data_IF_924329315966
#
_entry.id   IF_924329315966
#
_cell.length_a   1.000
_cell.length_b   1.000
_cell.length_c   1.000
_cell.angle_alpha   90.00
_cell.angle_beta   90.00
_cell.angle_gamma   90.00
#
_symmetry.space_group_name_H-M   'P 1'
#
loop_
_entity.id
_entity.type
_entity.pdbx_description
1 polymer ?
#
# COMPACT_ATOMS: atom_id res chain seq x y z
N UNK A 1 18.53 -27.20 21.24
CA UNK A 1 17.50 -27.57 19.50
C UNK A 1 18.62 -27.57 18.37
N UNK A 2 18.04 -28.52 17.95
CA UNK A 2 19.34 -29.48 16.48
C UNK A 2 18.52 -28.21 15.17
N UNK A 3 19.57 -27.34 14.70
CA UNK A 3 19.38 -27.03 13.32
C UNK A 3 19.45 -28.22 12.50
N UNK A 4 17.74 -28.38 11.99
CA UNK A 4 17.72 -29.26 11.08
C UNK A 4 18.42 -28.74 9.71
N UNK A 5 19.09 -29.47 8.92
CA UNK A 5 20.06 -29.07 8.19
C UNK A 5 18.58 -29.11 6.70
N UNK A 6 18.56 -27.64 6.21
CA UNK A 6 17.87 -27.69 5.16
C UNK A 6 18.38 -28.79 4.03
N UNK A 7 17.55 -29.57 3.31
CA UNK A 7 17.76 -30.23 2.52
C UNK A 7 18.14 -29.63 0.82
N UNK A 8 19.43 -29.85 0.27
CA UNK A 8 19.74 -29.32 -0.92
C UNK A 8 18.66 -29.01 -1.87
N UNK A 9 17.72 -28.21 -2.14
CA UNK A 9 16.83 -27.76 -3.54
C UNK A 9 17.61 -28.25 -4.72
N UNK A 10 16.90 -29.02 -5.73
CA UNK A 10 17.18 -29.30 -6.69
C UNK A 10 17.55 -27.84 -7.39
N UNK A 11 18.35 -27.65 -8.44
CA UNK A 11 18.71 -26.32 -9.06
C UNK A 11 18.43 -26.92 -10.60
N UNK A 12 17.59 -28.01 -11.08
CA UNK A 12 17.00 -28.53 -12.62
C UNK A 12 16.26 -27.75 -12.52
N UNK A 13 15.15 -26.72 -13.83
CA UNK A 13 14.10 -26.56 -13.78
C UNK A 13 13.19 -27.75 -13.63
N UNK A 14 11.82 -27.81 -13.53
CA UNK A 14 10.91 -28.21 -13.32
C UNK A 14 10.07 -27.87 -14.95
N UNK A 15 9.52 -28.42 -15.77
CA UNK A 15 8.45 -27.81 -16.85
C UNK A 15 7.12 -28.49 -16.15
N UNK A 16 6.47 -27.16 -16.17
CA UNK A 16 5.29 -27.09 -15.31
C UNK A 16 4.00 -26.21 -16.40
N UNK A 17 2.70 -27.27 -16.22
CA UNK A 17 1.50 -26.07 -16.99
C UNK A 17 0.67 -25.89 -16.06
N UNK A 18 0.47 -24.77 -15.90
CA UNK A 18 -0.33 -23.90 -14.67
C UNK A 18 -1.56 -23.87 -15.23
N UNK A 19 -1.86 -24.24 -13.98
CA UNK A 19 -3.83 -24.35 -14.34
C UNK A 19 -4.08 -23.23 -13.72
N UNK A 20 -4.34 -22.69 -12.55
CA UNK A 20 -4.99 -21.57 -12.09
C UNK A 20 -3.99 -20.77 -11.28
N UNK A 21 -4.41 -19.56 -10.76
CA UNK A 21 -3.76 -18.69 -9.87
C UNK A 21 -4.08 -19.08 -8.61
N UNK A 22 -3.21 -18.84 -7.36
CA UNK A 22 -4.22 -18.74 -6.10
C UNK A 22 -4.20 -17.39 -5.70
N UNK A 23 -4.90 -17.47 -4.25
CA UNK A 23 -5.27 -15.96 -4.46
C UNK A 23 -4.31 -14.90 -3.39
N UNK A 24 -2.96 -15.97 -3.61
CA UNK A 24 -1.68 -14.61 -3.42
C UNK A 24 -1.29 -14.01 -4.87
N UNK A 25 -2.20 -14.81 -5.91
CA UNK A 25 -1.30 -14.40 -7.18
C UNK A 25 -0.24 -15.26 -7.96
N UNK A 26 -0.24 -16.56 -7.26
CA UNK A 26 0.98 -17.36 -7.78
C UNK A 26 0.50 -18.72 -8.58
N UNK A 27 1.00 -19.05 -9.25
CA UNK A 27 0.34 -19.86 -10.45
C UNK A 27 0.41 -21.32 -10.39
N UNK A 28 -0.30 -21.83 -10.38
CA UNK A 28 -0.90 -23.52 -9.66
C UNK A 28 -0.52 -24.71 -10.57
N UNK A 29 0.47 -24.98 -10.66
CA UNK A 29 0.52 -26.26 -11.26
C UNK A 29 0.73 -27.55 -10.24
N UNK A 30 0.78 -28.80 -10.61
CA UNK A 30 1.26 -30.11 -10.47
C UNK A 30 1.69 -31.00 -10.69
N UNK A 31 3.02 -31.15 -10.30
CA UNK A 31 3.98 -32.04 -10.52
C UNK A 31 4.36 -33.44 -9.47
N UNK A 32 4.34 -34.58 -9.96
CA UNK A 32 4.18 -35.91 -9.07
C UNK A 32 3.72 -36.37 -8.10
N UNK A 33 1.77 -35.28 -8.45
CA UNK A 33 1.17 -35.52 -7.11
C UNK A 33 0.83 -34.30 -6.63
N UNK A 34 2.20 -33.44 -6.54
CA UNK A 34 1.97 -32.57 -5.32
C UNK A 34 1.70 -30.94 -6.15
N UNK A 35 1.16 -30.17 -5.80
CA UNK A 35 0.75 -28.85 -5.98
C UNK A 35 2.35 -28.19 -5.73
N UNK A 36 2.17 -27.56 -6.68
CA UNK A 36 3.73 -26.48 -6.60
C UNK A 36 3.34 -25.18 -7.02
N UNK A 37 3.02 -24.08 -6.17
CA UNK A 37 3.12 -22.51 -6.50
C UNK A 37 4.51 -21.89 -7.29
N UNK A 38 3.78 -20.98 -8.42
CA UNK A 38 5.05 -20.62 -9.22
C UNK A 38 4.98 -19.57 -9.27
N UNK A 39 6.22 -18.45 -8.76
CA UNK A 39 5.95 -17.30 -8.80
C UNK A 39 6.14 -16.76 -10.36
N UNK A 40 5.09 -15.74 -10.64
CA UNK A 40 5.40 -14.59 -11.76
C UNK A 40 4.46 -15.85 -13.35
N UNK A 41 4.18 -16.72 -13.08
CA UNK A 41 3.51 -17.77 -14.12
C UNK A 41 1.73 -16.98 -13.94
N UNK A 42 1.63 -17.21 -15.13
CA UNK A 42 -0.15 -17.37 -15.37
C UNK A 42 -1.18 -18.35 -16.01
N UNK A 43 -2.19 -18.61 -15.65
CA UNK A 43 -3.30 -20.07 -15.92
C UNK A 43 -2.70 -20.02 -17.42
N UNK A 44 -2.82 -21.26 -17.84
CA UNK A 44 -2.93 -21.54 -19.28
C UNK A 44 -1.08 -21.92 -19.99
N UNK A 45 -0.07 -21.26 -19.19
CA UNK A 45 1.13 -21.39 -19.86
C UNK A 45 1.83 -22.55 -18.91
N UNK A 46 2.82 -22.96 -20.24
CA UNK A 46 3.81 -24.02 -20.18
C UNK A 46 5.37 -22.97 -19.87
N UNK A 47 5.83 -23.36 -19.03
CA UNK A 47 6.73 -22.73 -18.09
C UNK A 47 8.03 -23.71 -17.33
N UNK A 48 9.15 -23.07 -17.21
CA UNK A 48 10.22 -23.90 -16.55
C UNK A 48 10.15 -22.79 -15.46
N UNK A 49 10.59 -23.71 -13.98
CA UNK A 49 10.42 -22.99 -12.88
C UNK A 49 11.60 -23.88 -12.14
N UNK A 50 12.37 -22.92 -11.28
CA UNK A 50 12.59 -23.85 -10.34
C UNK A 50 12.85 -23.43 -8.91
N UNK A 51 12.90 -24.74 -7.83
CA UNK A 51 12.33 -24.80 -6.40
C UNK A 51 12.96 -23.90 -5.68
N UNK A 52 12.48 -23.02 -4.98
CA UNK A 52 12.75 -22.36 -3.99
C UNK A 52 12.49 -22.70 -2.17
N UNK A 53 11.54 -23.72 -2.35
CA UNK A 53 11.13 -24.06 -1.06
C UNK A 53 9.86 -25.52 -0.96
N UNK A 54 10.50 -26.99 -0.37
CA UNK A 54 9.90 -27.76 0.10
C UNK A 54 8.95 -28.38 1.32
N UNK A 55 7.65 -28.09 1.06
CA UNK A 55 6.66 -28.29 2.40
C UNK A 55 6.44 -29.91 1.99
N UNK A 56 5.14 -30.57 3.23
CA UNK A 56 4.90 -31.89 3.03
C UNK A 56 4.28 -31.73 1.82
N UNK A 57 3.46 -30.78 1.52
CA UNK A 57 1.73 -30.50 1.37
C UNK A 57 1.88 -30.16 -0.13
N UNK A 58 3.02 -29.00 -0.34
CA UNK A 58 3.36 -28.32 -1.62
C UNK A 58 4.70 -27.80 -1.63
N UNK A 59 5.13 -27.42 -3.07
CA UNK A 59 5.99 -27.22 -3.45
C UNK A 59 6.19 -25.55 -3.75
N UNK A 60 6.92 -24.41 -4.08
CA UNK A 60 7.00 -23.55 -4.03
C UNK A 60 8.40 -23.26 -5.17
N UNK A 61 8.12 -22.33 -5.98
CA UNK A 61 9.10 -23.12 -7.30
C UNK A 61 8.94 -20.88 -7.79
N UNK A 62 9.88 -20.35 -8.20
CA UNK A 62 10.16 -19.36 -8.98
C UNK A 62 10.85 -19.21 -10.83
N UNK A 63 9.47 -18.79 -11.50
CA UNK A 63 9.42 -19.08 -12.84
C UNK A 63 11.08 -18.62 -13.51
N UNK A 64 11.59 -19.45 -14.07
CA UNK A 64 12.76 -19.22 -15.28
C UNK A 64 12.93 -18.35 -16.78
N UNK A 65 11.30 -19.35 -17.33
CA UNK A 65 11.08 -19.13 -18.48
C UNK A 65 9.66 -19.50 -18.74
N UNK A 66 8.94 -19.01 -20.12
CA UNK A 66 7.58 -19.01 -20.31
C UNK A 66 7.80 -19.60 -21.70
N UNK A 67 7.60 -20.79 -22.33
CA UNK A 67 7.73 -21.35 -23.20
C UNK A 67 6.55 -20.78 -24.11
N UNK A 68 4.88 -21.22 -23.57
CA UNK A 68 4.06 -20.60 -24.54
C UNK A 68 3.56 -19.36 -23.29
N UNK A 69 3.58 -18.53 -23.72
CA UNK A 69 2.38 -17.28 -23.10
C UNK A 69 1.04 -17.17 -22.49
N UNK A 70 0.55 -17.08 -21.73
CA UNK A 70 -0.78 -16.16 -21.47
C UNK A 70 -1.08 -15.57 -22.68
N UNK A 71 -2.52 -15.49 -23.46
CA UNK A 71 -3.11 -14.39 -24.14
C UNK A 71 -3.16 -12.67 -22.81
N UNK A 72 -2.67 -13.07 -21.56
CA UNK A 72 -3.35 -12.34 -20.75
C UNK A 72 -1.83 -11.97 -20.10
N UNK A 73 -0.58 -12.64 -20.39
CA UNK A 73 0.51 -11.72 -20.33
C UNK A 73 1.06 -10.94 -20.91
N UNK A 74 1.23 -9.31 -19.96
CA UNK A 74 1.44 -8.09 -20.67
C UNK A 74 3.40 -8.50 -19.92
N UNK A 75 3.77 -7.12 -20.74
CA UNK A 75 5.51 -6.84 -20.33
C UNK A 75 5.24 -5.86 -18.96
N UNK A 76 5.74 -5.96 -17.86
CA UNK A 76 5.53 -5.17 -16.83
C UNK A 76 5.73 -4.00 -17.00
N UNK A 77 4.87 -2.46 -16.53
CA UNK A 77 5.46 -1.05 -16.74
C UNK A 77 6.62 -1.03 -16.22
N UNK A 78 7.03 -1.64 -14.90
CA UNK A 78 8.01 -1.39 -13.83
C UNK A 78 9.35 -2.29 -14.24
N UNK A 79 10.19 -1.82 -14.72
CA UNK A 79 11.39 -2.35 -14.75
C UNK A 79 12.23 -3.61 -13.55
N UNK A 80 11.49 -3.53 -12.52
CA UNK A 80 12.06 -3.95 -11.04
C UNK A 80 11.38 -5.05 -11.18
N UNK A 81 10.21 -5.19 -11.80
CA UNK A 81 8.96 -6.46 -11.62
C UNK A 81 8.90 -7.88 -11.58
N UNK A 82 10.35 -8.04 -11.23
CA UNK A 82 11.01 -9.75 -11.73
C UNK A 82 11.72 -9.61 -10.12
N UNK A 83 11.83 -8.32 -9.71
CA UNK A 83 12.65 -8.58 -8.29
C UNK A 83 11.58 -7.86 -6.72
N UNK A 84 11.34 -6.69 -7.55
CA UNK A 84 10.63 -6.16 -6.54
C UNK A 84 9.44 -6.77 -5.54
N UNK A 85 9.88 -6.83 -4.80
CA UNK A 85 8.25 -7.06 -3.32
C UNK A 85 7.18 -6.31 -3.63
N UNK A 86 7.35 -5.31 -4.01
CA UNK A 86 6.03 -4.44 -3.85
C UNK A 86 5.14 -4.47 -4.45
N UNK A 87 4.80 -5.58 -5.36
CA UNK A 87 4.05 -5.69 -7.02
C UNK A 87 4.58 -7.58 -6.80
N UNK A 88 2.73 -7.83 -7.46
CA UNK A 88 2.58 -8.81 -7.83
C UNK A 88 2.69 -9.68 -8.89
N UNK A 89 1.80 -8.61 -9.26
CA UNK A 89 1.00 -9.25 -10.92
C UNK A 89 1.06 -8.30 -12.10
N UNK A 90 2.06 -7.46 -12.05
CA UNK A 90 2.39 -6.58 -13.25
C UNK A 90 2.62 -7.10 -14.35
N UNK A 91 3.14 -8.37 -14.49
CA UNK A 91 3.28 -9.44 -15.93
C UNK A 91 1.32 -9.75 -16.06
N UNK A 92 0.42 -9.37 -15.69
CA UNK A 92 -0.76 -9.81 -15.58
C UNK A 92 -1.83 -8.52 -16.39
N UNK A 93 -2.29 -8.62 -17.43
CA UNK A 93 -3.66 -7.43 -18.10
C UNK A 93 -3.90 -7.38 -16.62
N UNK A 94 -4.23 -5.30 -16.30
CA UNK A 94 -5.55 -5.59 -15.76
C UNK A 94 -6.68 -5.73 -15.76
N UNK A 95 -7.25 -6.09 -16.59
CA UNK A 95 -8.66 -6.34 -17.15
C UNK A 95 -9.19 -8.22 -16.66
N UNK A 96 -7.80 -8.75 -16.95
CA UNK A 96 -7.90 -9.81 -16.89
C UNK A 96 -7.05 -9.98 -15.03
N UNK A 97 -6.89 -9.29 -14.41
CA UNK A 97 -6.45 -9.33 -12.94
C UNK A 97 -7.33 -9.16 -12.50
N UNK A 98 -8.84 -8.05 -13.18
CA UNK A 98 -9.97 -7.39 -12.39
C UNK A 98 -11.08 -9.00 -12.87
N UNK A 99 -11.22 -9.60 -13.53
CA UNK A 99 -11.64 -10.36 -13.99
C UNK A 99 -11.68 -11.83 -12.66
N UNK A 100 -9.91 -12.21 -12.81
CA UNK A 100 -9.93 -13.12 -11.72
C UNK A 100 -10.23 -12.59 -10.23
N UNK A 101 -10.21 -11.16 -9.65
CA UNK A 101 -10.28 -11.04 -8.85
C UNK A 101 -11.69 -10.93 -8.56
N UNK A 102 -12.95 -10.65 -9.05
CA UNK A 102 -13.97 -10.90 -9.27
C UNK A 102 -14.54 -12.13 -9.17
N UNK A 103 -13.84 -13.53 -9.94
CA UNK A 103 -13.98 -14.95 -9.64
C UNK A 103 -14.08 -15.46 -8.45
N UNK A 104 -12.62 -14.80 -8.09
CA UNK A 104 -12.74 -14.81 -6.77
C UNK A 104 -13.05 -14.87 -5.29
N UNK A 105 -13.63 -13.74 -5.69
CA UNK A 105 -14.87 -13.21 -4.60
C UNK A 105 -16.08 -13.44 -4.86
N UNK A 106 -16.53 -14.02 -6.06
CA UNK A 106 -18.34 -14.73 -6.28
C UNK A 106 -17.81 -15.69 -6.49
N UNK A 107 -16.56 -17.12 -6.16
CA UNK A 107 -16.27 -18.37 -5.57
C UNK A 107 -16.86 -18.44 -3.95
N UNK A 108 -16.20 -17.24 -3.40
CA UNK A 108 -16.47 -17.37 -2.08
C UNK A 108 -17.77 -17.37 -1.35
N UNK A 109 -18.57 -16.19 -2.12
CA UNK A 109 -19.61 -15.43 -1.78
C UNK A 109 -20.58 -16.77 -2.12
N UNK A 110 -20.80 -17.72 -3.59
CA UNK A 110 -21.31 -18.59 -3.48
C UNK A 110 -21.41 -19.92 -2.64
N UNK A 111 -20.14 -20.13 -2.41
CA UNK A 111 -19.91 -20.99 -0.93
C UNK A 111 -20.43 -20.31 0.26
N UNK A 112 -20.55 -19.08 0.64
CA UNK A 112 -21.05 -18.60 1.83
C UNK A 112 -22.17 -18.54 1.98
N UNK A 113 -23.20 -17.63 1.09
CA UNK A 113 -24.32 -17.70 0.79
C UNK A 113 -25.28 -18.66 0.64
N UNK A 114 -24.66 -20.16 0.40
CA UNK A 114 -25.81 -21.35 0.43
C UNK A 114 -27.05 -21.37 -0.88
N UNK A 115 -26.89 -21.07 -1.89
CA UNK A 115 -27.56 -20.73 -3.00
C UNK A 115 -28.81 -19.23 -2.75
N UNK A 116 -28.91 -18.80 -2.09
CA UNK A 116 -29.25 -17.25 -1.80
C UNK A 116 -28.33 -16.28 -3.29
N UNK A 117 -29.73 -15.87 -3.60
CA UNK A 117 -29.39 -15.11 -4.86
C UNK A 117 -29.08 -13.82 -4.29
N UNK A 118 -28.07 -12.65 -4.90
CA UNK A 118 -27.47 -11.83 -4.68
C UNK A 118 -26.88 -11.30 -6.62
N UNK A 119 -27.09 -9.69 -6.34
CA UNK A 119 -26.93 -8.76 -7.53
C UNK A 119 -25.54 -8.21 -7.64
N UNK A 120 -24.95 -9.06 -8.77
CA UNK A 120 -23.86 -8.93 -9.10
C UNK A 120 -23.70 -7.55 -9.81
N UNK A 121 -22.58 -6.67 -9.06
CA UNK A 121 -22.22 -5.14 -9.75
C UNK A 121 -21.03 -5.00 -10.32
N UNK A 122 -21.12 -4.35 -11.47
CA UNK A 122 -19.58 -3.66 -12.19
C UNK A 122 -18.66 -3.38 -10.91
N UNK A 123 -17.24 -3.74 -11.23
CA UNK A 123 -16.33 -3.64 -10.13
C UNK A 123 -15.80 -2.23 -10.71
N UNK A 124 -15.21 -1.58 -9.52
CA UNK A 124 -14.91 -0.07 -9.57
C UNK A 124 -13.89 -0.57 -9.89
N UNK A 125 -13.59 0.70 -10.78
CA UNK A 125 -11.67 0.94 -11.64
C UNK A 125 -10.96 2.28 -11.62
N UNK A 126 -10.39 2.29 -11.13
CA UNK A 126 -9.55 3.04 -11.34
C UNK A 126 -7.61 3.07 -11.59
N UNK A 127 -6.92 4.41 -11.59
CA UNK A 127 -5.59 4.38 -12.03
C UNK A 127 -4.92 2.89 -12.05
N UNK A 128 -4.21 2.19 -12.68
CA UNK A 128 -3.31 0.97 -12.19
C UNK A 128 -1.93 1.17 -12.05
N UNK A 129 -1.56 2.82 -12.21
CA UNK A 129 -0.09 3.32 -12.10
C UNK A 129 -0.13 4.51 -10.81
N UNK A 130 0.58 4.98 -10.63
CA UNK A 130 0.53 6.38 -9.85
C UNK A 130 -0.24 6.08 -8.57
N UNK A 131 -1.23 5.09 -8.18
CA UNK A 131 -1.84 5.47 -7.40
C UNK A 131 -1.93 5.74 -6.01
N UNK A 132 -0.43 4.82 -5.40
CA UNK A 132 -0.03 4.63 -4.08
C UNK A 132 0.16 5.92 -3.55
N UNK A 133 -0.30 6.59 -2.51
CA UNK A 133 -0.34 7.11 -2.13
C UNK A 133 0.91 7.56 -0.25
N UNK A 134 0.78 6.06 -0.50
CA UNK A 134 1.40 5.51 1.47
C UNK A 134 2.62 4.94 0.69
N UNK A 135 3.79 4.48 1.22
CA UNK A 135 4.56 3.82 1.07
C UNK A 135 5.72 3.63 2.68
N UNK A 136 6.28 2.66 3.06
CA UNK A 136 7.35 2.13 4.00
C UNK A 136 8.46 1.90 2.56
N UNK A 137 8.91 2.48 2.85
CA UNK A 137 10.67 2.53 2.14
C UNK A 137 12.05 2.11 2.97
N UNK A 138 12.30 0.89 2.21
CA UNK A 138 13.47 0.24 3.46
C UNK A 138 14.90 1.02 3.29
N UNK A 139 15.66 0.94 3.69
CA UNK A 139 16.78 1.82 3.75
C UNK A 139 18.13 1.70 4.31
N UNK A 140 19.47 1.41 3.38
CA UNK A 140 19.93 0.13 4.10
C UNK A 140 21.29 0.74 3.11
N UNK A 141 22.65 0.72 4.11
CA UNK A 141 23.62 0.84 3.74
C UNK A 141 24.31 -0.37 2.71
N UNK A 142 24.88 -0.51 1.57
CA UNK A 142 25.64 -1.55 0.87
C UNK A 142 27.09 -1.49 1.01
N UNK A 143 27.68 -2.55 2.33
CA UNK A 143 29.15 -2.24 1.73
C UNK A 143 29.88 -2.70 0.34
N UNK A 144 29.46 -3.30 -0.10
CA UNK A 144 29.77 -4.08 -1.67
C UNK A 144 29.52 -2.99 -2.71
N UNK A 145 28.76 -2.16 -2.87
CA UNK A 145 28.35 -1.08 -3.78
C UNK A 145 29.13 0.40 -3.22
N UNK A 146 29.18 0.52 -2.03
CA UNK A 146 29.54 1.98 -1.55
C UNK A 146 28.69 2.62 -1.45
N UNK A 147 27.15 2.47 -1.20
CA UNK A 147 26.17 2.44 -1.50
C UNK A 147 24.85 2.46 -0.69
N UNK A 148 24.05 3.43 0.17
CA UNK A 148 22.77 3.72 0.28
C UNK A 148 21.44 3.15 -0.73
N UNK A 149 20.83 2.10 -0.50
CA UNK A 149 19.73 2.17 -1.02
C UNK A 149 18.36 2.21 -0.49
N UNK A 150 17.33 3.11 -1.09
CA UNK A 150 16.22 3.40 -0.56
C UNK A 150 15.35 3.17 -1.46
N UNK A 151 14.79 2.09 -0.82
CA UNK A 151 12.94 1.07 -1.78
C UNK A 151 12.30 0.15 -1.22
N UNK A 152 12.17 -0.91 -1.84
CA UNK A 152 11.07 -1.73 -1.03
C UNK A 152 12.00 -2.66 -1.67
N UNK A 153 11.60 -3.90 -0.87
CA UNK A 153 12.54 -5.24 -0.48
C UNK A 153 12.19 -6.04 -1.06
N UNK A 154 13.47 -6.82 -1.73
CA UNK A 154 13.16 -7.77 -3.00
C UNK A 154 12.07 -8.62 -2.72
N UNK A 155 11.71 -9.64 -3.37
CA UNK A 155 10.97 -10.67 -3.62
C UNK A 155 11.87 -11.99 -2.41
N UNK A 156 10.81 -12.43 -1.67
CA UNK A 156 11.41 -13.64 -0.25
C UNK A 156 12.97 -13.48 -0.04
N UNK A 157 13.48 -11.98 0.05
CA UNK A 157 14.32 -11.69 0.67
C UNK A 157 14.71 -10.50 1.43
N UNK A 158 15.80 -9.99 2.23
CA UNK A 158 15.92 -8.88 3.00
C UNK A 158 16.73 -7.85 2.42
N UNK A 159 17.32 -8.04 0.96
CA UNK A 159 17.66 -6.64 0.45
C UNK A 159 16.71 -6.09 -0.17
N UNK A 160 17.30 -4.72 -0.49
CA UNK A 160 16.69 -4.21 -0.60
C UNK A 160 16.70 -3.94 -2.58
N UNK A 161 15.88 -3.50 -3.34
CA UNK A 161 15.69 -3.00 -4.29
C UNK A 161 16.57 -2.09 -4.86
N UNK A 162 17.46 -1.78 -5.57
CA UNK A 162 18.38 -0.55 -6.20
C UNK A 162 17.17 0.14 -7.36
N UNK A 163 16.48 1.12 -6.97
CA UNK A 163 15.03 1.43 -7.74
C UNK A 163 15.38 3.27 -7.69
N UNK A 164 15.45 3.55 -9.06
CA UNK A 164 15.50 4.92 -9.67
C UNK A 164 14.24 5.52 -9.64
N UNK A 165 12.92 4.67 -9.93
CA UNK A 165 11.49 5.03 -9.97
C UNK A 165 10.90 4.13 -9.09
N UNK A 166 9.67 4.36 -9.17
CA UNK A 166 8.28 3.00 -8.82
C UNK A 166 6.85 3.65 -9.47
N UNK A 167 6.22 2.80 -10.70
CA UNK A 167 5.20 2.81 -11.53
C UNK A 167 4.23 3.11 -10.46
N UNK A 168 3.80 2.28 -9.37
CA UNK A 168 2.15 2.16 -8.45
C UNK A 168 2.62 3.54 -7.50
N UNK A 169 3.48 3.80 -7.17
CA UNK A 169 4.04 5.00 -6.29
C UNK A 169 3.19 6.33 -7.41
N UNK A 170 2.80 7.22 -5.85
CA UNK A 170 2.28 8.77 -6.30
C UNK A 170 3.96 9.14 -7.05
N UNK A 171 3.83 10.16 -8.24
CA UNK A 171 4.92 10.77 -9.05
C UNK A 171 5.89 11.49 -8.22
N UNK A 172 4.94 12.09 -7.18
CA UNK A 172 5.87 13.28 -6.59
C UNK A 172 6.93 12.88 -5.86
N UNK A 173 6.70 11.41 -4.69
CA UNK A 173 7.01 10.31 -4.48
C UNK A 173 8.17 9.48 -4.85
N UNK A 174 7.81 8.94 -5.96
CA UNK A 174 8.26 7.74 -7.40
C UNK A 174 9.65 8.53 -7.62
N UNK A 175 9.68 9.80 -7.85
CA UNK A 175 10.60 10.75 -8.64
C UNK A 175 11.76 11.16 -7.74
N UNK A 176 11.78 11.39 -6.48
CA UNK A 176 12.46 11.17 -5.60
C UNK A 176 13.09 10.08 -5.05
N UNK A 177 12.99 9.03 -5.35
CA UNK A 177 13.51 8.07 -4.84
C UNK A 177 15.27 7.98 -4.76
N UNK A 178 15.72 8.52 -5.93
CA UNK A 178 17.31 8.66 -6.02
C UNK A 178 18.12 10.09 -5.46
N UNK A 179 16.91 10.93 -5.15
CA UNK A 179 17.44 12.07 -3.94
C UNK A 179 17.16 11.78 -3.08
N UNK A 180 16.54 10.52 -2.54
CA UNK A 180 16.11 9.95 -1.07
C UNK A 180 17.66 9.57 -0.55
N UNK A 181 18.36 8.49 -1.76
CA UNK A 181 19.13 7.55 -1.52
C UNK A 181 20.60 8.96 -1.22
N UNK A 182 21.05 9.67 -2.48
CA UNK A 182 21.94 10.70 -2.11
C UNK A 182 21.71 11.41 -0.93
N UNK A 183 20.40 11.86 -0.34
CA UNK A 183 20.30 12.90 0.91
C UNK A 183 20.61 11.44 2.12
N UNK A 184 20.54 10.21 2.48
CA UNK A 184 20.53 9.53 3.42
C UNK A 184 22.38 8.98 3.17
N UNK A 185 22.75 9.04 1.97
CA UNK A 185 24.36 8.67 2.53
C UNK A 185 24.86 10.42 2.49
N UNK A 186 24.86 11.38 2.30
CA UNK A 186 25.52 12.52 2.81
C UNK A 186 25.19 12.67 4.82
N UNK A 187 24.33 11.78 5.29
CA UNK A 187 24.45 12.11 6.56
C UNK A 187 25.34 11.50 7.13
N UNK A 188 26.02 12.08 8.57
CA UNK A 188 26.90 10.78 9.56
C UNK A 188 26.14 9.87 9.74
N UNK A 189 24.47 9.89 10.28
CA UNK A 189 24.24 8.68 10.50
C UNK A 189 23.31 7.75 9.56
N UNK A 190 23.98 8.25 8.41
CA UNK A 190 23.37 7.42 7.08
C UNK A 190 23.00 5.62 7.71
N UNK A 191 24.20 5.16 8.57
CA UNK A 191 23.65 3.64 8.82
C UNK A 191 22.49 3.70 9.93
N UNK A 192 22.09 4.40 10.77
CA UNK A 192 21.33 5.02 11.56
C UNK A 192 19.59 4.98 10.93
N UNK A 193 19.75 5.20 9.87
CA UNK A 193 18.38 5.49 8.97
C UNK A 193 17.64 4.21 8.63
N UNK A 194 17.17 3.19 9.22
CA UNK A 194 16.76 1.83 8.80
C UNK A 194 15.49 2.09 7.72
N UNK A 195 14.39 3.04 7.58
CA UNK A 195 13.16 3.00 7.07
C UNK A 195 12.84 4.77 6.89
N UNK A 196 12.32 4.86 5.89
CA UNK A 196 11.24 6.54 5.74
C UNK A 196 10.11 6.23 5.41
N UNK A 197 9.39 6.16 6.08
CA UNK A 197 7.58 6.16 5.39
C UNK A 197 7.39 7.64 4.68
N UNK A 198 6.55 7.33 3.83
CA UNK A 198 5.88 8.47 2.52
C UNK A 198 4.68 8.55 2.97
N UNK A 199 4.14 9.76 2.93
CA UNK A 199 2.21 10.01 2.76
C UNK A 199 2.81 10.92 2.36
N UNK A 200 1.62 11.00 0.77
CA UNK A 200 0.66 12.16 -0.15
C UNK A 200 -0.70 12.30 0.06
N UNK A 201 -0.85 13.15 0.39
CA UNK A 201 -1.89 14.24 0.30
C UNK A 201 -2.70 14.77 -0.79
N UNK A 202 -3.55 15.34 -1.06
CA UNK A 202 -4.32 15.87 -2.05
C UNK A 202 -3.91 17.15 -1.88
N UNK A 203 -3.30 17.98 -3.14
CA UNK A 203 -2.79 19.23 -3.42
C UNK A 203 -3.98 19.89 -3.09
N UNK A 204 -3.69 21.77 -2.79
CA UNK A 204 -4.98 22.69 -3.29
C UNK A 204 -5.34 22.61 -1.58
N UNK A 205 -5.00 22.33 -0.45
CA UNK A 205 -5.48 23.20 0.60
C UNK A 205 -3.71 23.77 0.90
N UNK A 206 -3.96 24.53 1.72
CA UNK A 206 -2.95 25.15 3.03
C UNK A 206 -2.14 23.92 3.63
N UNK A 207 -1.56 23.25 3.04
CA UNK A 207 -0.86 22.29 3.65
C UNK A 207 0.23 21.77 2.92
N UNK A 208 1.24 20.83 3.54
CA UNK A 208 2.19 20.08 2.81
C UNK A 208 1.52 18.92 2.09
N UNK A 209 1.41 18.86 1.12
CA UNK A 209 1.08 17.53 0.13
C UNK A 209 2.06 16.34 0.12
N UNK A 210 3.00 15.76 0.87
CA UNK A 210 3.94 15.11 1.20
C UNK A 210 4.57 15.04 2.64
N UNK A 211 4.43 13.94 2.89
CA UNK A 211 5.60 13.79 4.21
C UNK A 211 6.20 12.77 4.44
N UNK A 212 7.85 12.81 4.72
CA UNK A 212 8.44 12.03 4.96
C UNK A 212 8.63 11.78 6.40
N UNK A 213 8.48 10.37 6.99
CA UNK A 213 8.95 9.87 8.34
C UNK A 213 10.34 9.20 8.28
N UNK A 214 11.39 9.73 9.11
CA UNK A 214 12.32 9.08 8.54
C UNK A 214 12.71 8.53 10.42
N UNK A 215 12.81 6.96 9.95
CA UNK A 215 13.05 6.38 11.40
C UNK A 215 14.80 6.34 11.68
N UNK A 216 14.37 6.86 13.14
CA UNK A 216 16.20 6.72 13.42
C UNK A 216 16.41 6.20 14.57
N UNK A 217 18.17 5.13 14.26
CA UNK A 217 18.03 4.35 15.42
C UNK A 217 18.82 5.01 16.46
N UNK A 218 19.71 6.33 16.32
CA UNK A 218 20.40 7.32 17.67
C UNK A 218 19.56 8.67 17.19
N UNK A 219 20.20 8.97 18.11
CA UNK A 219 19.67 10.80 17.98
C UNK A 219 20.50 11.22 16.74
N UNK A 220 19.86 12.27 15.94
CA UNK A 220 20.44 13.14 14.84
C UNK A 220 21.49 14.01 15.31
N UNK A 221 22.84 14.32 14.65
CA UNK A 221 23.65 15.63 15.27
C UNK A 221 22.45 16.80 14.05
N UNK A 222 23.09 18.01 14.45
CA UNK A 222 22.44 19.01 14.46
C UNK A 222 22.79 19.17 12.72
N UNK A 223 23.94 18.86 12.17
CA UNK A 223 24.31 18.93 10.47
C UNK A 223 23.46 17.81 9.67
N UNK A 224 22.92 16.43 10.21
CA UNK A 224 22.19 15.66 9.71
C UNK A 224 20.91 16.63 9.71
N UNK A 225 20.25 17.42 10.95
CA UNK A 225 18.75 17.84 10.83
C UNK A 225 18.92 18.63 10.01
N UNK A 226 19.74 19.63 9.81
CA UNK A 226 19.84 20.42 9.02
C UNK A 226 19.92 19.98 7.61
N UNK A 227 20.44 19.12 7.32
CA UNK A 227 20.71 18.33 5.70
C UNK A 227 19.00 18.01 5.43
N UNK A 228 18.48 17.26 5.91
CA UNK A 228 17.17 16.84 6.26
C UNK A 228 15.93 18.08 6.19
N UNK A 229 16.26 18.91 6.81
CA UNK A 229 15.36 20.05 6.88
C UNK A 229 15.41 20.85 5.58
N UNK A 230 16.48 21.06 5.31
CA UNK A 230 17.02 22.02 3.81
C UNK A 230 16.25 21.11 2.82
N UNK A 231 16.84 19.89 2.41
CA UNK A 231 15.82 18.71 1.40
C UNK A 231 14.21 18.72 1.63
N UNK A 232 13.91 18.68 2.72
CA UNK A 232 12.25 19.03 2.72
C UNK A 232 11.73 20.17 2.39
N UNK A 233 12.65 21.36 2.66
CA UNK A 233 11.95 22.80 2.37
C UNK A 233 12.26 23.04 0.55
N UNK A 234 13.22 22.19 0.31
CA UNK A 234 13.30 22.47 -1.37
C UNK A 234 12.31 21.72 -2.14
N UNK A 235 11.74 20.90 -1.56
CA UNK A 235 10.74 20.09 -2.20
C UNK A 235 9.37 20.10 -1.74
N UNK A 236 9.47 21.22 -0.62
CA UNK A 236 8.17 21.31 0.13
C UNK A 236 7.17 20.18 0.48
N UNK A 237 8.19 19.31 1.03
CA UNK A 237 7.92 18.20 2.17
C UNK A 237 7.55 18.85 3.92
N UNK A 238 6.97 18.23 4.36
CA UNK A 238 6.34 17.77 5.60
C UNK A 238 7.56 16.87 6.39
N UNK A 239 8.45 17.33 6.93
CA UNK A 239 9.41 16.40 7.55
C UNK A 239 9.00 16.10 8.92
N UNK A 240 9.11 14.31 9.33
CA UNK A 240 8.56 14.00 10.51
C UNK A 240 10.64 12.84 10.75
N UNK A 241 10.44 13.05 12.24
CA UNK A 241 11.31 12.26 12.65
C UNK A 241 10.72 11.18 13.62
N UNK A 242 11.57 9.57 13.85
CA UNK A 242 10.70 8.80 14.61
C UNK A 242 12.13 8.14 15.12
N UNK A 243 12.20 8.09 16.75
CA UNK A 243 13.11 7.49 17.48
C UNK A 243 12.53 5.93 17.93
N UNK A 244 11.44 5.78 17.93
CA UNK A 244 10.98 4.42 18.77
C UNK A 244 9.82 3.87 18.23
N UNK A 245 8.90 3.68 18.83
CA UNK A 245 7.35 3.87 18.69
C UNK A 245 6.58 4.90 17.89
N UNK A 246 5.50 4.22 17.78
CA UNK A 246 4.96 5.69 17.13
C UNK A 246 4.44 6.90 17.58
N UNK A 247 4.35 6.93 18.94
CA UNK A 247 4.54 7.51 20.01
C UNK A 247 5.84 8.58 19.77
N UNK A 248 6.35 8.44 19.27
CA UNK A 248 7.75 9.29 19.38
C UNK A 248 7.66 10.33 17.55
N UNK A 249 6.78 10.02 16.97
CA UNK A 249 6.84 10.41 16.10
C UNK A 249 6.16 11.73 16.07
N UNK A 250 7.31 12.88 15.78
CA UNK A 250 7.16 14.36 15.54
C UNK A 250 7.52 14.83 14.46
N UNK A 251 6.83 16.25 13.55
CA UNK A 251 6.96 16.87 12.83
C UNK A 251 8.14 18.17 13.12
N UNK A 252 9.08 18.06 12.05
CA UNK A 252 10.52 18.97 12.46
C UNK A 252 10.41 20.18 11.67
N UNK A 253 9.32 20.07 9.89
CA UNK A 253 9.60 20.76 9.12
C UNK A 253 7.90 20.57 8.56
N UNK A 254 7.52 21.40 8.46
CA UNK A 254 7.75 23.00 8.80
C UNK A 254 6.99 23.46 10.13
N UNK A 255 7.87 24.15 10.76
CA UNK A 255 7.71 24.31 12.18
C UNK A 255 6.30 24.67 12.42
N UNK A 256 5.99 25.68 11.45
CA UNK A 256 4.38 26.00 11.79
C UNK A 256 3.55 25.49 10.77
N UNK A 257 2.08 25.55 10.81
CA UNK A 257 1.11 24.94 10.22
C UNK A 257 0.59 23.61 10.44
N UNK A 258 -0.37 22.95 10.08
CA UNK A 258 -1.11 22.04 10.62
C UNK A 258 -0.50 21.18 10.63
N UNK A 259 -0.41 19.77 11.78
CA UNK A 259 0.68 18.76 11.83
C UNK A 259 -0.54 17.44 11.06
N UNK A 260 -0.61 18.16 9.89
CA UNK A 260 -1.85 16.49 9.06
C UNK A 260 -1.14 17.12 7.65
N UNK A 261 -1.71 15.76 6.70
CA UNK A 261 -2.25 15.90 5.95
C UNK A 261 -3.66 15.67 5.42
N UNK A 262 -4.06 16.46 4.28
CA UNK A 262 -5.20 16.57 3.68
C UNK A 262 -5.56 15.34 2.39
N UNK A 263 -6.62 14.88 2.62
CA UNK A 263 -7.63 14.22 1.29
C UNK A 263 -8.14 14.72 1.21
N UNK A 264 -9.24 14.57 -0.15
CA UNK A 264 -10.37 15.57 -0.43
C UNK A 264 -11.73 14.20 -0.83
N UNK A 265 -13.03 14.28 -0.45
CA UNK A 265 -13.99 13.48 -0.70
C UNK A 265 -14.29 14.80 -1.49
N UNK A 266 -14.20 14.74 -3.20
CA UNK A 266 -14.88 16.37 -3.17
C UNK A 266 -16.50 16.32 -3.41
N UNK A 267 -17.57 14.67 -4.19
CA UNK A 267 -18.30 14.34 -4.16
C UNK A 267 -19.32 14.91 -2.57
N UNK A 268 -18.56 14.79 -1.56
CA UNK A 268 -19.19 14.92 0.19
C UNK A 268 -19.20 16.13 0.65
N UNK A 269 -18.03 17.13 -0.01
CA UNK A 269 -17.12 18.33 0.14
C UNK A 269 -16.65 18.39 1.64
N UNK A 270 -15.90 17.29 1.46
CA UNK A 270 -15.37 17.10 2.57
C UNK A 270 -13.41 16.88 2.51
N UNK A 271 -12.97 17.69 3.46
CA UNK A 271 -11.35 17.27 3.43
C UNK A 271 -10.96 16.53 4.76
N UNK A 272 -10.22 15.65 4.86
CA UNK A 272 -10.13 14.79 5.98
C UNK A 272 -8.66 14.87 6.17
N UNK A 273 -8.24 15.54 7.19
CA UNK A 273 -6.76 15.45 7.83
C UNK A 273 -6.23 14.14 8.50
N UNK A 274 -4.99 13.77 7.67
CA UNK A 274 -4.85 12.37 8.58
C UNK A 274 -3.20 12.87 8.93
N UNK A 275 -2.60 12.13 9.75
CA UNK A 275 -1.22 12.26 10.37
C UNK A 275 -0.70 11.35 9.27
N UNK A 276 0.70 11.35 8.77
CA UNK A 276 1.74 10.38 8.07
C UNK A 276 1.70 9.20 8.58
N UNK A 277 2.16 8.78 9.70
CA UNK A 277 1.33 7.55 10.29
C UNK A 277 0.20 6.71 10.30
N UNK A 278 -0.97 7.48 10.62
CA UNK A 278 -2.21 7.01 10.23
C UNK A 278 -2.79 6.13 9.27
N UNK A 279 -3.78 5.16 9.06
CA UNK A 279 -3.36 4.60 8.34
C UNK A 279 -5.06 4.93 7.21
N UNK A 280 -4.55 4.55 6.26
CA UNK A 280 -5.60 5.41 5.21
C UNK A 280 -5.80 5.03 3.65
N UNK A 281 -6.62 5.45 3.24
CA UNK A 281 -6.40 4.12 1.87
C UNK A 281 -5.47 4.46 0.45
N UNK A 282 -4.98 3.76 0.49
CA UNK A 282 -3.55 3.74 -0.58
C UNK A 282 -3.85 4.34 -1.82
N UNK A 283 -4.92 3.93 -2.63
CA UNK A 283 -5.99 4.22 -3.79
C UNK A 283 -6.78 5.30 -3.49
N UNK A 284 -6.44 6.66 -4.00
CA UNK A 284 -7.59 7.52 -4.01
C UNK A 284 -8.55 7.47 -4.61
N UNK A 285 -8.58 7.26 -5.93
CA UNK A 285 -9.41 7.35 -6.33
C UNK A 285 -10.71 5.93 -6.30
N UNK A 286 -9.96 5.04 -6.43
CA UNK A 286 -10.66 3.96 -5.96
C UNK A 286 -11.59 4.01 -4.40
N UNK A 287 -10.80 4.25 -3.55
CA UNK A 287 -11.30 5.04 -2.24
C UNK A 287 -12.57 5.92 -2.65
N UNK A 288 -12.78 7.46 -3.11
CA UNK A 288 -13.87 7.86 -3.56
C UNK A 288 -15.14 7.35 -4.17
N UNK A 289 -14.40 6.65 -5.14
CA UNK A 289 -15.50 5.52 -5.53
C UNK A 289 -16.39 4.55 -4.98
N UNK A 290 -15.60 4.11 -4.35
CA UNK A 290 -16.18 3.30 -3.20
C UNK A 290 -17.15 3.77 -1.92
N UNK A 291 -16.14 5.36 -2.01
CA UNK A 291 -17.55 5.64 -0.40
C UNK A 291 -18.53 6.35 -1.16
N UNK A 292 -18.86 6.80 -2.80
CA UNK A 292 -19.54 7.02 -3.83
C UNK A 292 -20.93 6.38 -3.84
N UNK A 293 -20.40 4.98 -3.90
CA UNK A 293 -21.46 3.32 -4.25
C UNK A 293 -21.73 3.59 -2.99
N UNK A 294 -21.19 3.31 -2.06
CA UNK A 294 -21.41 3.08 -0.51
C UNK A 294 -22.82 3.93 -0.42
N UNK A 295 -22.64 4.95 -0.37
CA UNK A 295 -23.72 5.78 0.09
C UNK A 295 -24.54 6.27 -1.32
N UNK A 296 -24.68 5.61 -1.90
CA UNK A 296 -25.85 5.37 -2.45
C UNK A 296 -26.27 3.97 -2.66
N UNK A 297 -26.10 3.06 -2.36
CA UNK A 297 -26.21 2.05 -1.64
C UNK A 297 -27.62 1.70 -0.60
N UNK A 298 -26.47 2.41 0.16
CA UNK A 298 -27.03 2.84 1.50
C UNK A 298 -28.65 3.49 1.61
N UNK A 299 -29.13 4.29 0.55
CA UNK A 299 -30.17 5.02 0.34
C UNK A 299 -30.44 6.01 1.69
N UNK A 300 -29.43 6.37 2.53
CA UNK A 300 -29.65 7.10 3.41
C UNK A 300 -31.06 8.61 3.66
N UNK A 301 -31.86 8.40 4.39
CA UNK A 301 -33.03 9.08 4.50
C UNK A 301 -31.96 10.24 6.01
N UNK A 302 -32.52 11.51 5.30
CA UNK A 302 -32.39 12.26 6.91
C UNK A 302 -32.50 11.81 8.28
N UNK A 303 -33.48 11.29 8.35
CA UNK A 303 -33.63 10.70 9.79
C UNK A 303 -33.24 8.91 10.26
N UNK A 304 -32.19 9.03 9.18
CA UNK A 304 -31.76 7.40 9.60
C UNK A 304 -30.63 7.60 10.74
N UNK A 305 -30.66 6.64 10.88
CA UNK A 305 -29.27 6.35 12.11
C UNK A 305 -28.27 5.77 11.74
N UNK A 306 -27.42 5.56 11.08
CA UNK A 306 -26.12 5.25 10.85
C UNK A 306 -25.47 4.55 11.72
N UNK A 307 -24.99 3.46 11.61
CA UNK A 307 -23.56 3.08 12.57
C UNK A 307 -22.44 2.41 12.03
N UNK A 308 -21.10 3.08 12.01
CA UNK A 308 -19.87 2.69 11.54
C UNK A 308 -19.03 2.00 12.08
N UNK A 309 -18.28 0.96 11.86
CA UNK A 309 -17.48 0.25 12.93
C UNK A 309 -16.78 -0.06 11.95
N UNK A 310 -15.30 -0.04 13.11
CA UNK A 310 -13.95 0.56 12.40
C UNK A 310 -13.97 1.68 11.48
N UNK A 311 -14.64 2.69 12.36
CA UNK A 311 -14.78 4.36 11.55
C UNK A 311 -13.72 5.08 11.39
N UNK A 312 -12.18 4.66 12.05
CA UNK A 312 -10.82 5.27 11.65
C UNK A 312 -11.04 6.90 11.79
N UNK A 313 -10.50 7.27 11.12
CA UNK A 313 -10.29 8.94 11.20
C UNK A 313 -11.48 9.55 10.15
N UNK A 314 -12.70 8.40 10.00
CA UNK A 314 -13.94 9.17 9.81
C UNK A 314 -14.66 9.22 8.31
N UNK A 315 -13.38 7.67 7.50
CA UNK A 315 -13.52 8.30 5.91
C UNK A 315 -15.17 7.74 5.66
N UNK A 316 -15.87 6.58 6.15
CA UNK A 316 -17.34 6.62 5.64
C UNK A 316 -18.55 7.45 6.39
N UNK A 317 -17.91 7.19 7.70
CA UNK A 317 -18.53 8.06 9.05
C UNK A 317 -19.55 9.82 8.59
N UNK A 318 -18.17 10.54 8.27
CA UNK A 318 -18.36 11.46 7.88
C UNK A 318 -18.85 12.32 6.51
N UNK A 319 -19.18 11.48 5.67
CA UNK A 319 -19.41 11.11 4.43
C UNK A 319 -20.99 10.57 4.34
N UNK A 320 -21.30 9.93 4.94
CA UNK A 320 -22.56 9.34 5.27
C UNK A 320 -23.12 10.62 6.05
N UNK A 321 -22.59 11.16 7.26
CA UNK A 321 -22.95 12.59 7.78
C UNK A 321 -23.49 13.68 7.42
N UNK A 322 -23.00 13.61 5.79
CA UNK A 322 -23.90 14.59 4.95
C UNK A 322 -25.00 14.55 4.63
N UNK A 323 -25.66 13.20 4.17
CA UNK A 323 -27.09 12.61 3.94
C UNK A 323 -28.06 12.19 5.06
N UNK A 324 -27.97 12.11 6.54
CA UNK A 324 -28.82 11.65 7.75
C UNK A 324 -28.12 12.39 8.90
N UNK A 325 -29.59 12.30 9.55
CA UNK A 325 -29.27 13.48 10.91
C UNK A 325 -27.93 12.99 12.28
N UNK A 326 -27.94 11.73 11.97
CA UNK A 326 -27.29 10.67 12.83
C UNK A 326 -26.38 9.88 12.70
N UNK A 327 -25.21 9.37 13.19
CA UNK A 327 -24.05 8.98 12.75
C UNK A 327 -22.61 8.88 13.63
N UNK A 328 -22.68 7.49 13.92
CA UNK A 328 -22.34 6.80 15.32
C UNK A 328 -20.64 5.98 14.65
N UNK A 329 -19.62 6.52 14.44
CA UNK A 329 -18.46 5.86 14.30
C UNK A 329 -18.50 5.10 15.51
N UNK A 330 -17.10 3.73 15.75
CA UNK A 330 -16.81 3.58 16.58
C UNK A 330 -15.63 2.29 16.31
N UNK A 331 -14.68 3.26 16.96
CA UNK A 331 -12.81 3.26 16.29
C UNK A 331 -12.07 2.41 17.47
N UNK A 332 -11.52 1.24 17.81
CA UNK A 332 -10.53 0.59 18.99
C UNK A 332 -9.42 1.60 19.00
N UNK A 333 -8.76 2.96 17.92
CA UNK A 333 -7.75 3.51 18.42
C UNK A 333 -8.09 4.91 18.93
N UNK A 334 -7.78 5.38 20.07
CA UNK A 334 -8.06 6.89 20.46
C UNK A 334 -7.55 8.14 19.70
N UNK A 335 -6.21 7.40 19.11
CA UNK A 335 -5.69 8.48 18.30
C UNK A 335 -6.64 9.01 16.98
N UNK A 336 -7.49 7.86 16.78
CA UNK A 336 -8.15 7.85 15.29
C UNK A 336 -9.37 8.20 15.77
N UNK A 337 -9.90 8.04 16.70
CA UNK A 337 -11.24 8.43 17.32
C UNK A 337 -10.95 10.22 17.50
N UNK A 338 -10.23 10.36 18.29
CA UNK A 338 -9.57 11.94 18.13
C UNK A 338 -9.42 13.07 16.66
N UNK A 339 -8.67 11.86 16.27
CA UNK A 339 -8.66 12.82 14.47
C UNK A 339 -10.05 12.96 13.77
N UNK A 340 -11.04 11.54 13.66
CA UNK A 340 -12.23 11.55 13.65
C UNK A 340 -13.15 12.68 13.32
N UNK A 341 -13.03 13.03 15.09
CA UNK A 341 -13.83 14.17 16.05
C UNK A 341 -13.13 15.78 15.63
N UNK A 342 -12.23 15.86 15.17
CA UNK A 342 -11.18 16.69 14.25
C UNK A 342 -12.03 17.46 13.42
N UNK A 343 -11.91 16.06 12.06
CA UNK A 343 -12.09 15.85 11.29
C UNK A 343 -13.55 17.02 11.11
N UNK A 344 -14.49 16.13 11.67
CA UNK A 344 -16.05 16.63 11.81
C UNK A 344 -16.18 17.85 12.35
N UNK A 345 -15.20 18.99 13.40
CA UNK A 345 -14.97 19.75 13.29
C UNK A 345 -14.27 20.48 12.62
N UNK A 346 -13.91 20.38 11.36
CA UNK A 346 -13.00 20.91 10.55
C UNK A 346 -13.68 22.65 10.12
N UNK A 347 -12.75 23.45 10.29
CA UNK A 347 -13.28 24.28 9.53
C UNK A 347 -13.27 24.57 8.13
N UNK A 348 -12.31 23.30 7.58
CA UNK A 348 -12.38 23.27 5.93
C UNK A 348 -13.80 22.62 5.55
N UNK A 349 -14.03 21.64 6.53
CA UNK A 349 -15.39 20.84 5.86
C UNK A 349 -15.98 20.76 6.90
N UNK A 350 -17.04 21.56 7.73
CA UNK A 350 -17.60 21.17 8.84
C UNK A 350 -19.05 20.71 8.57
N UNK A 351 -19.57 19.76 9.65
CA UNK A 351 -20.42 18.99 9.24
C UNK A 351 -21.32 20.04 10.35
N UNK A 352 -22.14 20.57 9.53
CA UNK A 352 -23.39 21.04 10.00
C UNK A 352 -24.90 20.10 9.99
N UNK A 353 -26.11 20.34 10.51
CA UNK A 353 -26.95 19.88 10.77
C UNK A 353 -27.28 18.01 11.29
N UNK A 354 -25.53 17.97 11.32
CA UNK A 354 -25.81 16.04 11.82
C UNK A 354 -24.98 15.74 13.55
N UNK A 355 -25.60 15.09 13.85
CA UNK A 355 -24.25 14.74 14.87
C UNK A 355 -23.74 13.27 14.73
N UNK A 356 -22.69 13.70 14.97
CA UNK A 356 -21.56 12.83 14.45
C UNK A 356 -21.01 12.30 16.00
N UNK A 357 -20.74 10.97 16.49
CA UNK A 357 -20.67 10.66 17.35
C UNK A 357 -19.01 9.56 17.18
N UNK A 358 -17.88 9.51 17.30
CA UNK A 358 -16.89 8.26 17.08
C UNK A 358 -16.17 8.23 18.38
#
# INVERSE_FOLDING_TARGET
MSRRRRKKLPTTPLELEISALSHEGRGIAHHEGKVVFVEGALPGEKVEAVLTDRRSKYDQAKLVEVHSPSPDRIEPACEYASICGGCSLQHFDPRAQLAFKESMLFEKLDHAVQGQQYTHMDPLRGPVLGYRRKARLAVRYVHKKEQVLVGFREKGSTFITNMSSCEVLDQRVSSMLPALSALVSSLESFREIPQIEVAAGDPDLDAPTTALVFRHLKALGDADLEKLVSFARENSFALYLQAGGMDTVHKVHPKSGPDRLYYQLPAESLALGFHPTDFTQVNADINRLMIGQALQLLELQQDDRLLDLFSGLGNFTLAAARRCQHVTGVEGSQAMVERGMENAGSTISPIRNSTVQI
#
